data_IF_283019560654
#
_entry.id   IF_283019560654
#
_cell.length_a   1.000
_cell.length_b   1.000
_cell.length_c   1.000
_cell.angle_alpha   90.00
_cell.angle_beta   90.00
_cell.angle_gamma   90.00
#
_symmetry.space_group_name_H-M   'P 1'
#
loop_
_entity.id
_entity.type
_entity.pdbx_description
1 polymer ?
#
# COMPACT_ATOMS: atom_id res chain seq x y z
N UNK A 1 -16.33 -10.38 -40.62
CA UNK A 1 -17.03 -9.55 -40.62
C UNK A 1 -18.05 -10.57 -40.13
N UNK A 2 -18.58 -9.92 -38.72
CA UNK A 2 -19.26 -9.76 -38.03
C UNK A 2 -18.85 -9.32 -36.58
N UNK A 3 -18.57 -8.15 -36.12
CA UNK A 3 -17.73 -6.95 -35.06
C UNK A 3 -19.19 -6.91 -34.07
N UNK A 4 -19.36 -8.06 -33.10
CA UNK A 4 -20.05 -7.84 -31.50
C UNK A 4 -19.82 -6.83 -30.95
N UNK A 5 -20.65 -6.05 -31.34
CA UNK A 5 -20.64 -4.41 -30.27
C UNK A 5 -20.95 -4.40 -29.04
N UNK A 6 -20.38 -4.99 -27.71
CA UNK A 6 -20.87 -4.81 -26.18
C UNK A 6 -21.75 -3.26 -26.27
N UNK A 7 -22.73 -3.66 -26.33
CA UNK A 7 -23.79 -2.71 -25.83
C UNK A 7 -23.51 -2.38 -24.25
N UNK A 8 -23.16 -0.96 -24.01
CA UNK A 8 -23.08 -0.83 -23.05
C UNK A 8 -23.75 -0.25 -22.01
N UNK A 9 -24.35 -1.27 -20.84
CA UNK A 9 -25.53 -1.04 -19.88
C UNK A 9 -25.19 0.21 -19.27
N UNK A 10 -26.75 0.73 -19.30
CA UNK A 10 -26.93 2.71 -19.01
C UNK A 10 -26.38 1.53 -17.07
N UNK A 11 -25.63 1.89 -16.79
CA UNK A 11 -25.53 1.97 -15.06
C UNK A 11 -26.62 3.02 -14.74
N UNK A 12 -27.83 2.87 -14.07
CA UNK A 12 -28.56 2.98 -13.06
C UNK A 12 -27.58 4.11 -12.01
N UNK A 13 -28.11 5.42 -12.04
CA UNK A 13 -27.05 6.40 -10.88
C UNK A 13 -27.26 6.12 -9.46
N UNK A 14 -26.43 4.50 -9.01
CA UNK A 14 -26.41 4.78 -7.56
C UNK A 14 -26.30 5.83 -6.61
N UNK A 15 -27.25 6.12 -5.91
CA UNK A 15 -27.90 7.21 -4.95
C UNK A 15 -26.32 7.00 -3.99
N UNK A 16 -25.42 8.41 -3.93
CA UNK A 16 -24.45 8.40 -3.22
C UNK A 16 -24.37 8.38 -1.69
N UNK A 17 -23.65 7.74 -1.68
CA UNK A 17 -23.12 7.13 -0.57
C UNK A 17 -23.10 8.10 0.32
N UNK A 18 -24.01 7.82 1.91
CA UNK A 18 -23.69 8.70 2.76
C UNK A 18 -22.61 9.26 3.05
N UNK A 19 -22.65 10.82 3.48
CA UNK A 19 -21.16 11.58 3.28
C UNK A 19 -20.34 11.29 3.78
N UNK A 20 -19.60 10.84 3.51
CA UNK A 20 -18.07 10.53 4.15
C UNK A 20 -17.59 11.62 4.88
N UNK A 21 -17.08 11.91 5.87
CA UNK A 21 -16.50 13.11 6.74
C UNK A 21 -15.47 13.41 6.37
N UNK A 22 -14.97 13.49 5.37
CA UNK A 22 -13.43 13.86 4.65
C UNK A 22 -13.53 14.84 3.59
N UNK A 23 -13.37 15.87 3.97
CA UNK A 23 -12.17 16.39 4.44
C UNK A 23 -11.60 16.83 6.00
N UNK A 24 -10.77 16.17 6.60
CA UNK A 24 -10.75 17.01 8.13
C UNK A 24 -9.24 17.89 8.11
N UNK A 25 -9.02 18.15 9.42
CA UNK A 25 -7.54 18.88 9.55
C UNK A 25 -6.70 17.92 10.09
N UNK A 26 -5.69 17.88 9.24
CA UNK A 26 -4.34 17.38 9.29
C UNK A 26 -4.03 17.16 10.41
N UNK A 27 -3.55 15.79 10.82
CA UNK A 27 -3.37 15.26 12.21
C UNK A 27 -2.12 15.80 12.98
N UNK A 28 -2.48 16.30 14.24
CA UNK A 28 -0.79 16.94 14.51
C UNK A 28 0.24 15.56 15.48
N UNK A 29 1.05 15.71 15.71
CA UNK A 29 1.78 15.17 16.30
C UNK A 29 1.57 14.99 18.16
N UNK A 30 1.84 14.37 18.75
CA UNK A 30 1.46 14.86 20.55
C UNK A 30 2.96 14.49 21.01
N UNK A 31 4.22 14.65 20.38
CA UNK A 31 5.17 14.19 20.70
C UNK A 31 5.57 12.83 21.61
N UNK A 32 4.77 12.20 21.64
CA UNK A 32 4.91 10.65 22.55
C UNK A 32 6.07 9.73 21.96
N UNK A 33 6.55 10.05 20.58
CA UNK A 33 7.98 9.03 20.19
C UNK A 33 9.03 10.18 20.42
N UNK A 34 9.05 11.71 20.62
CA UNK A 34 10.51 12.07 21.10
C UNK A 34 11.52 11.98 21.69
N UNK A 35 11.18 10.92 22.72
CA UNK A 35 11.92 10.26 23.76
C UNK A 35 12.77 9.10 22.94
N UNK A 36 11.99 8.62 22.13
CA UNK A 36 12.61 7.38 21.15
C UNK A 36 13.79 7.53 20.06
N UNK A 37 15.01 6.74 20.48
CA UNK A 37 15.77 7.19 18.70
C UNK A 37 15.35 6.48 17.85
N UNK A 38 15.65 7.70 16.60
CA UNK A 38 15.48 7.24 15.28
C UNK A 38 16.46 8.45 14.72
N UNK A 39 15.80 7.79 13.25
CA UNK A 39 17.01 8.23 11.99
C UNK A 39 15.86 8.51 11.19
N UNK A 40 15.81 9.20 10.32
CA UNK A 40 15.42 9.12 9.13
C UNK A 40 16.66 8.65 7.76
N UNK A 41 16.04 7.17 7.13
CA UNK A 41 16.84 6.37 6.20
C UNK A 41 17.07 7.00 4.95
N UNK A 42 16.08 8.13 4.31
CA UNK A 42 16.41 9.08 3.38
C UNK A 42 15.75 10.56 3.73
N UNK A 43 16.32 11.56 2.73
CA UNK A 43 15.68 12.30 3.33
C UNK A 43 14.00 12.49 3.05
N UNK A 44 13.66 11.76 1.62
CA UNK A 44 12.11 11.99 1.56
C UNK A 44 11.56 10.73 1.85
N UNK A 45 12.09 9.82 2.42
CA UNK A 45 11.19 8.67 3.02
C UNK A 45 11.79 7.78 3.80
N UNK A 46 11.27 7.22 4.96
CA UNK A 46 11.76 6.08 5.41
C UNK A 46 12.21 6.76 6.55
N UNK A 47 11.88 6.03 7.94
CA UNK A 47 12.20 5.98 9.23
C UNK A 47 12.87 4.79 9.95
N UNK A 48 13.85 4.50 10.81
CA UNK A 48 14.17 3.74 11.31
C UNK A 48 14.19 4.28 12.83
N UNK A 49 13.28 3.16 13.88
CA UNK A 49 13.37 3.15 15.22
C UNK A 49 14.49 1.89 15.44
N UNK A 50 15.16 2.68 16.95
CA UNK A 50 16.38 2.66 17.04
C UNK A 50 15.88 1.72 18.59
N UNK A 51 16.39 0.26 18.93
CA UNK A 51 16.08 -0.25 20.39
C UNK A 51 14.84 -0.05 20.80
N UNK A 52 13.61 0.20 19.95
CA UNK A 52 12.25 0.00 20.31
C UNK A 52 11.21 -1.58 20.22
N UNK A 53 10.65 -2.04 20.92
CA UNK A 53 9.50 -2.67 20.99
C UNK A 53 7.79 -2.37 21.29
N UNK A 54 7.96 -2.99 20.34
CA UNK A 54 6.06 -2.55 19.73
C UNK A 54 5.01 -3.03 20.54
N UNK A 55 5.22 -4.52 20.86
CA UNK A 55 4.96 -5.14 22.07
C UNK A 55 4.85 -4.22 23.48
N UNK A 56 5.77 -3.23 24.05
CA UNK A 56 5.59 -2.62 24.86
C UNK A 56 5.00 -1.51 24.32
N UNK A 57 5.32 -0.54 23.68
CA UNK A 57 4.14 0.26 22.96
C UNK A 57 2.81 -0.28 22.83
N UNK A 58 2.42 -1.15 22.68
CA UNK A 58 0.78 -1.60 22.37
C UNK A 58 0.51 -1.77 24.16
N UNK A 59 1.22 -2.11 25.54
CA UNK A 59 0.60 -2.08 26.48
C UNK A 59 1.08 -1.00 27.36
N UNK A 60 1.79 -0.19 27.02
CA UNK A 60 2.08 1.35 27.71
C UNK A 60 0.95 2.09 28.22
N UNK A 61 0.74 2.58 29.74
CA UNK A 61 -0.26 3.44 29.69
C UNK A 61 -0.79 4.25 29.08
N UNK A 62 0.61 5.07 28.24
CA UNK A 62 0.25 6.60 26.80
C UNK A 62 0.02 5.67 25.52
N UNK A 63 -0.46 3.89 25.78
CA UNK A 63 -0.25 2.88 24.24
C UNK A 63 -0.86 4.46 23.12
N UNK A 64 -2.14 4.66 23.36
CA UNK A 64 -2.83 5.47 21.91
C UNK A 64 -2.22 6.63 21.45
N UNK A 65 -1.36 7.20 22.46
CA UNK A 65 -0.50 8.28 22.20
C UNK A 65 0.39 7.87 21.19
N UNK A 66 0.95 6.50 21.70
CA UNK A 66 2.62 6.11 20.85
C UNK A 66 2.16 5.80 19.63
N UNK A 67 1.18 4.95 19.50
CA UNK A 67 0.35 4.58 18.03
C UNK A 67 -0.41 5.51 17.36
N UNK A 68 -0.75 6.84 17.47
CA UNK A 68 -1.26 7.33 16.98
C UNK A 68 -0.18 8.10 16.48
N UNK A 69 0.90 8.50 17.00
CA UNK A 69 2.00 9.25 16.56
C UNK A 69 3.43 8.48 15.27
N UNK A 70 2.62 7.10 15.99
CA UNK A 70 3.55 6.74 14.84
C UNK A 70 2.66 6.37 13.48
N UNK A 71 1.11 6.40 13.91
CA UNK A 71 0.86 6.20 12.58
C UNK A 71 0.76 7.77 12.07
N UNK A 72 1.32 8.59 12.12
CA UNK A 72 1.22 10.08 11.40
C UNK A 72 2.93 9.54 11.12
N UNK A 73 3.38 9.81 11.54
CA UNK A 73 5.15 9.37 11.56
C UNK A 73 4.94 8.07 10.42
N UNK A 74 4.37 7.51 10.26
CA UNK A 74 4.41 6.35 9.12
C UNK A 74 3.83 7.38 7.73
N UNK A 75 2.51 7.70 8.07
CA UNK A 75 2.16 8.93 7.32
C UNK A 75 3.05 10.36 6.46
N UNK A 76 3.51 10.39 6.99
CA UNK A 76 4.79 11.33 6.72
C UNK A 76 5.89 10.98 6.17
N UNK A 77 6.20 9.80 6.59
CA UNK A 77 7.60 9.01 6.30
C UNK A 77 7.48 8.40 4.91
N UNK A 78 6.23 7.91 5.19
CA UNK A 78 5.94 7.02 3.89
C UNK A 78 6.05 5.70 4.71
N UNK A 79 7.12 5.14 5.02
CA UNK A 79 7.19 4.29 5.61
C UNK A 79 8.58 3.95 6.60
N UNK A 80 7.76 3.43 7.60
CA UNK A 80 9.32 3.17 9.31
C UNK A 80 9.39 1.54 9.40
N UNK A 81 10.70 1.58 10.14
CA UNK A 81 11.66 0.29 10.43
C UNK A 81 11.61 -0.31 11.70
N UNK A 82 11.29 -1.34 11.92
CA UNK A 82 12.21 -1.90 13.25
C UNK A 82 12.71 -3.25 13.36
N UNK A 83 13.63 -3.18 14.14
CA UNK A 83 14.73 -4.53 13.89
C UNK A 83 13.97 -5.65 15.18
N UNK A 84 13.80 -6.97 14.99
CA UNK A 84 14.45 -8.16 16.34
C UNK A 84 12.89 -7.65 16.87
N UNK A 85 11.55 -7.93 16.43
CA UNK A 85 10.22 -7.54 17.22
C UNK A 85 9.90 -9.17 17.44
N UNK A 86 10.81 -9.48 18.51
CA UNK A 86 10.73 -11.44 18.31
C UNK A 86 9.59 -11.34 19.07
N UNK A 87 9.15 -10.22 20.29
CA UNK A 87 7.65 -10.40 20.93
C UNK A 87 6.49 -9.74 20.94
N UNK A 88 6.54 -9.30 19.19
CA UNK A 88 4.96 -9.37 18.16
C UNK A 88 4.93 -10.54 17.92
N UNK A 89 3.88 -11.22 18.21
CA UNK A 89 3.40 -12.72 17.54
C UNK A 89 1.98 -12.03 16.13
N UNK A 90 1.06 -12.64 15.82
CA UNK A 90 0.49 -12.45 14.61
C UNK A 90 -0.55 -11.70 14.97
N UNK A 91 -1.06 -11.69 16.31
CA UNK A 91 -1.88 -10.89 16.83
C UNK A 91 -1.94 -9.90 17.47
N UNK A 92 -0.87 -10.18 18.36
CA UNK A 92 -0.35 -8.40 18.52
C UNK A 92 0.28 -7.01 16.88
N UNK A 93 0.59 -8.32 16.02
CA UNK A 93 1.09 -7.38 14.65
C UNK A 93 -0.69 -6.94 14.07
N UNK A 94 -1.80 -7.77 14.16
CA UNK A 94 -2.62 -7.62 14.02
C UNK A 94 -3.98 -6.32 14.85
N UNK A 95 -3.54 -6.27 15.88
CA UNK A 95 -3.82 -5.20 16.95
C UNK A 95 -2.95 -4.09 16.69
N UNK A 96 -1.57 -3.54 16.20
CA UNK A 96 -1.37 -2.71 15.72
C UNK A 96 -1.56 -2.21 14.50
N UNK A 97 -1.77 -3.25 13.33
CA UNK A 97 -2.39 -3.06 12.00
C UNK A 97 -3.48 -2.08 12.44
N UNK A 98 -4.68 -2.63 13.19
CA UNK A 98 -5.98 -2.29 13.19
C UNK A 98 -6.18 -1.12 14.13
N UNK A 99 -4.98 -0.84 15.14
CA UNK A 99 -5.22 0.65 15.65
C UNK A 99 -4.49 1.82 14.94
N UNK A 100 -3.26 1.73 14.58
CA UNK A 100 -2.88 3.12 13.49
C UNK A 100 -4.16 3.35 12.60
N UNK A 101 -4.89 2.83 12.17
CA UNK A 101 -5.96 2.99 11.14
C UNK A 101 -7.03 3.61 12.42
N UNK A 102 -7.00 2.77 13.40
CA UNK A 102 -8.56 3.34 14.15
C UNK A 102 -8.18 4.86 14.84
N UNK A 103 -7.07 4.74 15.57
CA UNK A 103 -6.40 6.25 16.30
C UNK A 103 -6.43 7.35 15.11
N UNK A 104 -5.90 6.98 14.15
CA UNK A 104 -6.13 8.16 12.71
C UNK A 104 -7.13 8.24 11.96
N UNK A 105 -8.60 7.46 12.59
CA UNK A 105 -9.66 8.07 12.31
C UNK A 105 -10.51 7.28 11.06
N UNK A 106 -10.02 6.14 10.83
CA UNK A 106 -10.42 5.08 9.43
C UNK A 106 -11.84 5.40 9.50
N UNK A 107 -13.00 4.52 8.71
CA UNK A 107 -14.26 3.92 8.97
C UNK A 107 -14.10 3.18 10.11
N UNK A 108 -15.05 2.92 10.90
CA UNK A 108 -15.30 2.04 11.64
C UNK A 108 -15.37 0.44 11.12
N UNK A 109 -16.62 0.80 10.16
CA UNK A 109 -16.39 -0.76 9.10
C UNK A 109 -15.40 -0.94 8.57
N UNK A 110 -14.36 -0.33 8.55
CA UNK A 110 -13.31 -0.69 7.53
C UNK A 110 -12.07 -1.80 9.06
N UNK A 111 -11.68 -2.74 8.50
CA UNK A 111 -11.02 -3.73 9.63
C UNK A 111 -9.99 -4.38 8.92
N UNK A 112 -9.06 -5.32 9.01
CA UNK A 112 -8.08 -6.09 8.91
C UNK A 112 -8.26 -7.03 7.29
N UNK A 113 -7.88 -6.81 6.02
CA UNK A 113 -8.55 -7.15 5.00
C UNK A 113 -7.95 -9.18 4.64
N UNK A 114 -9.00 -9.71 4.19
CA UNK A 114 -9.00 -11.16 4.02
C UNK A 114 -8.28 -11.08 2.15
N UNK A 115 -7.52 -12.23 2.18
CA UNK A 115 -6.64 -11.93 0.96
C UNK A 115 -7.34 -12.50 -0.11
N UNK A 116 -8.39 -12.05 -1.26
CA UNK A 116 -8.74 -12.94 -2.44
C UNK A 116 -8.49 -14.54 -2.50
N UNK A 117 -6.71 -14.54 -2.57
CA UNK A 117 -6.04 -16.06 -2.65
C UNK A 117 -5.46 -16.18 -1.56
N UNK A 118 -4.91 -15.92 -0.65
CA UNK A 118 -3.80 -15.70 0.06
C UNK A 118 -4.62 -16.05 1.34
N UNK A 119 -5.74 -16.71 1.86
CA UNK A 119 -6.43 -16.25 2.97
C UNK A 119 -6.51 -18.31 3.41
N UNK A 120 -7.25 -18.83 4.63
CA UNK A 120 -7.26 -19.64 5.18
C UNK A 120 -8.10 -20.54 4.35
N UNK A 121 -8.57 -20.31 3.48
CA UNK A 121 -9.20 -21.23 2.94
C UNK A 121 -8.55 -21.24 1.92
N UNK A 122 -7.56 -21.43 1.41
CA UNK A 122 -6.60 -21.67 0.37
C UNK A 122 -5.35 -22.58 0.74
N UNK A 123 -5.12 -23.12 -0.21
CA UNK A 123 -3.43 -24.12 -0.01
C UNK A 123 -2.34 -22.93 0.07
N UNK A 124 -2.62 -21.94 -0.43
CA UNK A 124 -1.57 -20.71 -0.46
C UNK A 124 -1.57 -19.48 0.62
N UNK A 125 -2.79 -19.93 1.86
CA UNK A 125 -2.49 -18.67 2.86
C UNK A 125 -2.30 -19.79 3.96
N UNK A 126 -2.19 -19.10 5.48
CA UNK A 126 -1.57 -19.53 6.55
C UNK A 126 -3.39 -20.00 7.13
N UNK A 127 -2.93 -20.48 8.57
CA UNK A 127 -4.40 -20.94 9.14
C UNK A 127 -5.49 -19.85 9.72
N UNK A 128 -4.82 -18.26 9.08
CA UNK A 128 -5.61 -16.72 9.90
C UNK A 128 -5.99 -16.13 8.00
N UNK A 129 -7.24 -15.94 8.46
CA UNK A 129 -7.31 -14.95 7.17
C UNK A 129 -7.13 -13.84 7.20
N UNK A 130 -6.30 -12.89 7.80
CA UNK A 130 -5.87 -11.94 8.50
C UNK A 130 -4.77 -11.74 8.14
N UNK A 131 -3.87 -12.98 7.98
CA UNK A 131 -2.63 -12.93 8.21
C UNK A 131 -1.93 -13.37 6.75
N UNK A 132 -2.17 -12.91 5.59
CA UNK A 132 -0.83 -13.22 4.28
C UNK A 132 0.38 -14.33 4.48
N UNK A 133 0.98 -15.23 4.30
CA UNK A 133 1.97 -15.44 4.49
C UNK A 133 2.87 -15.53 3.19
N UNK A 134 3.88 -14.81 3.29
CA UNK A 134 4.38 -14.18 2.32
C UNK A 134 5.45 -15.04 2.05
N UNK A 135 5.73 -16.09 1.53
CA UNK A 135 6.77 -16.91 2.03
C UNK A 135 7.22 -17.17 0.03
N UNK A 136 8.33 -17.12 -0.21
CA UNK A 136 9.10 -18.01 -1.29
C UNK A 136 9.16 -19.20 -1.76
N UNK A 137 9.32 -19.94 -0.61
CA UNK A 137 8.83 -21.26 -1.29
C UNK A 137 7.30 -21.51 -1.84
N UNK A 138 6.15 -21.39 -1.14
CA UNK A 138 4.95 -20.98 -1.61
C UNK A 138 4.77 -20.52 -2.66
N UNK A 139 5.37 -19.51 -3.13
CA UNK A 139 5.53 -18.88 -4.17
C UNK A 139 6.08 -19.81 -5.37
N UNK A 140 7.29 -20.64 -5.21
CA UNK A 140 7.85 -21.70 -6.12
C UNK A 140 6.81 -22.42 -6.62
N UNK A 141 5.71 -22.91 -5.64
CA UNK A 141 4.65 -23.65 -6.24
C UNK A 141 3.97 -23.02 -6.98
N UNK A 142 3.30 -21.89 -6.93
CA UNK A 142 2.09 -20.97 -7.53
C UNK A 142 2.88 -20.42 -8.85
N UNK A 143 3.50 -19.63 -8.52
CA UNK A 143 3.62 -18.47 -9.36
C UNK A 143 5.47 -19.11 -9.93
N UNK A 144 5.11 -19.99 -10.77
CA UNK A 144 6.88 -20.36 -10.98
C UNK A 144 7.64 -19.24 -11.61
N UNK A 145 6.86 -18.15 -12.40
CA UNK A 145 7.16 -17.04 -13.50
C UNK A 145 8.15 -15.75 -12.59
N UNK A 146 7.67 -16.03 -11.12
CA UNK A 146 8.07 -14.76 -10.80
C UNK A 146 9.54 -14.86 -9.88
N UNK A 147 10.06 -16.06 -10.12
CA UNK A 147 11.27 -16.43 -9.49
C UNK A 147 12.50 -16.41 -10.69
N UNK A 148 11.67 -16.56 -12.20
CA UNK A 148 12.78 -16.19 -13.20
C UNK A 148 13.15 -14.87 -13.64
N UNK A 149 14.16 -14.68 -13.81
CA UNK A 149 15.31 -13.38 -14.11
C UNK A 149 14.66 -12.72 -15.17
N UNK A 150 13.91 -11.62 -15.24
CA UNK A 150 13.41 -10.88 -16.21
C UNK A 150 14.47 -9.73 -16.34
N UNK A 151 14.29 -9.15 -17.90
CA UNK A 151 14.70 -8.21 -17.73
C UNK A 151 15.14 -6.80 -17.33
N UNK A 152 14.06 -6.70 -16.68
CA UNK A 152 13.62 -5.73 -16.14
C UNK A 152 12.43 -5.69 -14.80
N UNK A 153 12.14 -5.36 -13.64
CA UNK A 153 11.12 -5.92 -12.08
C UNK A 153 10.42 -4.51 -12.61
N UNK A 154 10.48 -3.41 -13.35
CA UNK A 154 9.71 -2.32 -12.97
C UNK A 154 8.03 -2.34 -12.27
N UNK A 155 7.86 -3.59 -13.50
CA UNK A 155 6.34 -4.02 -12.82
C UNK A 155 5.83 -4.57 -11.60
N UNK A 156 6.72 -4.56 -11.06
CA UNK A 156 6.57 -5.06 -9.12
C UNK A 156 6.01 -3.87 -8.75
N UNK A 157 6.35 -2.56 -8.82
CA UNK A 157 5.85 -1.71 -8.14
C UNK A 157 4.67 -1.26 -7.99
N UNK A 158 3.96 -1.32 -6.72
CA UNK A 158 2.73 -1.13 -6.45
C UNK A 158 2.02 -0.29 -4.79
N UNK A 159 1.14 0.01 -4.82
CA UNK A 159 0.35 0.04 -3.44
C UNK A 159 -0.25 -1.67 -3.57
N UNK A 160 -0.74 -2.08 -1.90
CA UNK A 160 -1.66 -3.27 -1.81
C UNK A 160 -2.79 -2.52 -2.30
N UNK A 161 -3.78 -3.77 -2.81
CA UNK A 161 -4.88 -3.89 -2.67
C UNK A 161 -5.88 -2.99 -3.33
N UNK A 162 -5.59 -2.06 -4.40
CA UNK A 162 -6.02 -0.61 -5.15
C UNK A 162 -6.76 -1.09 -6.25
N UNK A 163 -7.12 -2.53 -6.28
CA UNK A 163 -8.28 -3.28 -7.08
C UNK A 163 -9.40 -3.32 -5.90
N UNK A 164 -9.65 -2.89 -4.52
CA UNK A 164 -10.67 -2.80 -3.74
C UNK A 164 -11.35 -1.48 -3.62
N UNK A 165 -13.15 -1.31 -3.78
CA UNK A 165 -13.15 -0.47 -3.45
C UNK A 165 -13.06 0.70 -2.17
N UNK A 166 -12.29 -0.38 -0.63
CA UNK A 166 -12.00 0.15 0.55
C UNK A 166 -10.13 -0.51 0.04
N UNK A 167 -9.14 0.46 -0.24
CA UNK A 167 -8.29 0.02 0.14
C UNK A 167 -7.43 -0.03 0.65
N UNK A 168 -6.28 -0.45 1.40
CA UNK A 168 -5.46 -0.05 2.62
C UNK A 168 -4.88 0.90 3.10
N UNK A 169 -4.86 1.01 4.34
CA UNK A 169 -4.37 2.38 4.87
C UNK A 169 -2.89 2.20 4.74
N UNK A 170 -2.90 1.15 5.60
CA UNK A 170 -1.11 0.56 6.49
C UNK A 170 -1.23 -0.61 6.02
N UNK A 171 0.17 -1.26 5.73
CA UNK A 171 0.30 -2.78 5.66
C UNK A 171 2.04 -3.03 6.52
N UNK A 172 1.78 -3.97 7.16
CA UNK A 172 2.46 -4.41 8.12
C UNK A 172 3.44 -5.82 7.53
N UNK A 173 5.15 -5.97 7.12
CA UNK A 173 5.60 -7.02 6.91
C UNK A 173 6.59 -7.39 7.80
N UNK A 174 6.40 -8.30 8.68
CA UNK A 174 7.48 -9.22 9.69
C UNK A 174 8.06 -10.25 8.78
N UNK A 175 9.47 -10.02 8.67
CA UNK A 175 9.97 -11.48 8.24
C UNK A 175 10.54 -12.07 9.51
N UNK A 176 10.15 -13.21 9.34
CA UNK A 176 10.43 -14.44 10.11
C UNK A 176 11.25 -15.27 9.54
N UNK A 177 12.03 -15.41 8.40
CA UNK A 177 12.89 -16.05 7.72
C UNK A 177 13.29 -15.43 6.88
N UNK A 178 14.76 -15.56 6.63
CA UNK A 178 15.48 -14.49 5.56
C UNK A 178 16.71 -15.38 4.55
N UNK A 179 16.89 -14.77 3.35
CA UNK A 179 17.73 -16.08 3.05
C UNK A 179 19.39 -15.38 3.39
N UNK A 180 20.41 -16.24 2.60
CA UNK A 180 21.68 -15.32 3.34
C UNK A 180 22.18 -14.26 2.85
N UNK A 181 21.47 -13.69 1.65
CA UNK A 181 21.34 -12.70 1.06
C UNK A 181 20.22 -12.08 0.10
N UNK A 182 20.71 -10.83 -0.17
CA UNK A 182 18.99 -10.48 -0.99
C UNK A 182 17.82 -10.52 -0.26
N UNK A 183 16.74 -10.23 -1.21
CA UNK A 183 15.50 -10.10 -0.63
C UNK A 183 14.92 -9.09 0.01
N UNK A 184 15.77 -8.04 -0.30
CA UNK A 184 15.29 -6.97 0.08
C UNK A 184 13.68 -6.23 -0.17
N UNK A 185 13.21 -4.81 0.41
CA UNK A 185 12.06 -4.54 -0.29
C UNK A 185 12.48 -2.98 -0.43
N UNK A 186 11.84 -2.43 -1.79
CA UNK A 186 11.92 -1.01 -1.88
C UNK A 186 10.89 -0.15 -1.53
N UNK A 187 10.84 1.12 -1.54
CA UNK A 187 9.71 1.88 -1.18
C UNK A 187 9.93 3.24 -2.38
N UNK A 188 8.74 3.92 -2.43
CA UNK A 188 8.61 5.04 -3.43
C UNK A 188 7.94 5.80 -2.63
N UNK A 189 8.12 7.26 -2.40
CA UNK A 189 7.20 8.24 -2.10
C UNK A 189 6.14 9.04 -3.35
N UNK A 190 5.11 8.58 -3.38
CA UNK A 190 4.07 9.06 -4.28
C UNK A 190 3.72 10.82 -3.87
N UNK A 191 4.10 11.42 -2.47
CA UNK A 191 4.11 12.82 -2.57
C UNK A 191 5.35 13.01 -2.87
N UNK A 192 5.82 12.56 -3.32
CA UNK A 192 7.37 13.70 -3.85
C UNK A 192 7.21 13.07 -4.99
N UNK A 193 6.64 11.90 -6.15
CA UNK A 193 6.07 11.87 -7.27
C UNK A 193 5.37 12.95 -7.61
N UNK A 194 4.17 13.51 -6.95
CA UNK A 194 3.29 14.56 -7.27
C UNK A 194 3.95 15.49 -6.90
N UNK A 195 5.38 16.17 -6.54
CA UNK A 195 5.66 17.67 -5.81
C UNK A 195 6.54 17.44 -6.96
N UNK A 196 7.08 16.54 -8.27
CA UNK A 196 7.90 16.99 -9.43
C UNK A 196 7.36 17.02 -10.54
N UNK A 197 5.67 17.09 -10.48
CA UNK A 197 4.67 17.38 -11.19
C UNK A 197 4.83 18.51 -11.76
N UNK A 198 4.36 19.35 -12.71
CA UNK A 198 4.56 21.09 -12.59
C UNK A 198 3.20 21.16 -12.32
N UNK A 199 2.82 22.41 -12.39
CA UNK A 199 1.64 22.78 -11.50
C UNK A 199 0.86 22.29 -12.91
N UNK A 200 0.42 22.81 -13.81
CA UNK A 200 -0.57 22.26 -15.16
C UNK A 200 -0.46 20.64 -15.13
N UNK A 201 0.22 20.03 -14.96
CA UNK A 201 0.47 18.66 -14.82
C UNK A 201 -0.07 18.20 -13.65
N UNK A 202 -0.45 18.64 -12.33
CA UNK A 202 -0.91 18.36 -11.34
C UNK A 202 -2.27 18.68 -11.41
N UNK A 203 -2.42 20.09 -11.88
CA UNK A 203 -4.26 20.42 -12.21
C UNK A 203 -4.64 19.10 -13.13
N UNK A 204 -3.95 18.67 -13.95
CA UNK A 204 -4.60 18.10 -14.92
C UNK A 204 -5.20 16.54 -14.51
N UNK A 205 -4.03 16.34 -13.76
CA UNK A 205 -4.16 14.61 -13.14
C UNK A 205 -5.20 14.74 -11.92
N UNK A 206 -5.26 15.72 -11.07
CA UNK A 206 -6.25 16.12 -9.76
C UNK A 206 -7.50 15.53 -10.85
N UNK A 207 -7.94 16.27 -12.42
CA UNK A 207 -8.89 15.51 -12.55
C UNK A 207 -9.53 14.33 -13.17
N UNK A 208 -8.52 13.73 -12.93
CA UNK A 208 -8.81 12.31 -13.83
C UNK A 208 -8.94 11.19 -12.49
N UNK A 209 -9.46 10.43 -13.11
CA UNK A 209 -9.82 8.80 -12.02
C UNK A 209 -8.89 7.74 -12.92
N UNK A 210 -8.77 6.99 -12.16
CA UNK A 210 -7.89 5.62 -13.17
C UNK A 210 -8.95 4.22 -12.48
N UNK A 211 -9.31 3.17 -13.84
CA UNK A 211 -9.49 1.93 -13.59
C UNK A 211 -8.64 1.12 -12.72
N UNK A 212 -8.32 0.12 -11.48
CA UNK A 212 -7.97 -0.46 -11.04
C UNK A 212 -8.51 -1.83 -11.06
N UNK A 213 -7.70 -2.99 -11.29
CA UNK A 213 -7.85 -4.47 -11.00
C UNK A 213 -6.92 -5.22 -11.19
N UNK A 214 -7.46 -6.73 -10.61
CA UNK A 214 -6.16 -7.68 -10.13
C UNK A 214 -6.62 -9.10 -11.27
N UNK A 215 -7.11 -8.62 -12.55
CA UNK A 215 -7.52 -9.86 -13.72
C UNK A 215 -6.89 -11.07 -13.33
N UNK A 216 -5.48 -11.22 -12.60
CA UNK A 216 -4.50 -12.18 -12.69
C UNK A 216 -4.97 -12.86 -11.45
N UNK A 217 -5.51 -12.75 -10.52
CA UNK A 217 -5.93 -13.31 -9.46
C UNK A 217 -7.20 -14.46 -10.08
N UNK A 218 -8.38 -14.29 -10.99
CA UNK A 218 -8.95 -14.68 -11.88
C UNK A 218 -9.10 -15.97 -12.41
N UNK A 219 -7.84 -15.67 -13.47
CA UNK A 219 -7.18 -16.35 -13.76
C UNK A 219 -6.28 -17.35 -12.98
N UNK A 220 -5.39 -17.36 -11.96
CA UNK A 220 -4.72 -18.04 -11.32
C UNK A 220 -5.89 -18.70 -10.80
N UNK A 221 -7.24 -18.39 -10.33
CA UNK A 221 -8.28 -19.14 -9.79
C UNK A 221 -9.12 -20.62 -10.63
N UNK A 222 -8.75 -19.64 -12.31
CA UNK A 222 -9.32 -20.62 -12.82
C UNK A 222 -8.20 -21.77 -13.39
N UNK A 223 -7.62 -21.90 -13.48
CA UNK A 223 -6.11 -22.53 -13.71
C UNK A 223 -5.83 -23.23 -12.61
N UNK A 224 -6.11 -22.90 -12.07
CA UNK A 224 -5.84 -24.22 -10.75
C UNK A 224 -7.33 -24.07 -9.90
N UNK A 225 -8.08 -24.20 -10.27
CA UNK A 225 -9.66 -25.00 -9.97
C UNK A 225 -9.95 -24.66 -8.81
N UNK A 226 -9.50 -23.08 -7.93
CA UNK A 226 -10.09 -23.22 -6.73
C UNK A 226 -11.11 -21.95 -6.94
N UNK A 227 -11.64 -20.88 -6.07
CA UNK A 227 -12.39 -20.22 -6.17
C UNK A 227 -12.22 -19.00 -5.05
N UNK A 228 -12.10 -17.97 -5.97
CA UNK A 228 -11.64 -16.46 -4.61
C UNK A 228 -12.34 -16.52 -3.47
N UNK A 229 -11.93 -15.98 -2.77
CA UNK A 229 -13.00 -15.54 -1.06
C UNK A 229 -13.99 -14.23 -1.46
N UNK A 230 -15.34 -14.95 -2.16
CA UNK A 230 -16.28 -13.83 -2.57
C UNK A 230 -17.01 -13.26 -1.27
N UNK A 231 -16.64 -13.60 -0.14
CA UNK A 231 -17.80 -12.77 1.15
C UNK A 231 -16.31 -11.42 1.29
N UNK A 232 -16.91 -10.91 2.35
CA UNK A 232 -16.44 -9.44 2.75
C UNK A 232 -15.03 -9.54 3.36
N UNK A 233 -14.21 -9.05 2.36
CA UNK A 233 -12.83 -8.72 2.78
C UNK A 233 -12.10 -7.74 3.55
N UNK A 234 -12.90 -7.34 5.21
CA UNK A 234 -12.72 -6.87 5.84
C UNK A 234 -13.36 -5.22 5.42
N UNK A 235 -14.21 -4.85 4.57
CA UNK A 235 -15.01 -3.81 4.81
C UNK A 235 -16.30 -4.62 3.93
N UNK A 236 -17.73 -3.80 4.34
CA UNK A 236 -18.52 -4.50 3.66
C UNK A 236 -18.93 -4.14 1.85
N UNK A 237 -18.06 -3.09 1.47
CA UNK A 237 -18.09 -2.99 0.36
C UNK A 237 -16.91 -3.99 -0.79
N UNK A 238 -16.12 -3.95 0.07
CA UNK A 238 -14.93 -5.26 -0.25
C UNK A 238 -15.41 -6.38 -0.47
N UNK A 239 -16.45 -7.07 -1.36
CA UNK A 239 -16.97 -8.25 -1.59
C UNK A 239 -17.10 -8.80 -3.00
N UNK A 240 -17.36 -9.60 -3.25
CA UNK A 240 -17.58 -10.52 -4.28
C UNK A 240 -16.49 -10.97 -5.38
N UNK A 241 -16.42 -11.79 -6.53
CA UNK A 241 -14.77 -11.52 -7.39
C UNK A 241 -14.37 -11.29 -8.32
N UNK A 242 -15.46 -9.92 -8.50
CA UNK A 242 -14.75 -8.20 -9.34
C UNK A 242 -14.12 -7.81 -8.57
N UNK A 243 -12.93 -8.21 -8.77
CA UNK A 243 -11.61 -7.52 -8.05
C UNK A 243 -11.28 -6.08 -9.14
N UNK A 244 -12.15 -5.08 -8.86
CA UNK A 244 -12.30 -3.83 -9.68
C UNK A 244 -12.58 -2.70 -8.93
N UNK A 245 -12.05 -1.85 -9.01
CA UNK A 245 -12.18 -0.23 -8.73
C UNK A 245 -11.91 0.57 -8.93
N UNK A 246 -12.33 1.74 -9.04
CA UNK A 246 -12.08 3.69 -9.78
C UNK A 246 -11.95 4.15 -8.84
N UNK A 247 -10.54 4.96 -9.07
CA UNK A 247 -10.01 5.62 -7.65
C UNK A 247 -9.46 7.14 -8.34
N UNK A 248 -9.32 8.25 -7.64
CA UNK A 248 -8.67 9.43 -8.09
C UNK A 248 -7.30 8.88 -8.79
N UNK A 249 -6.70 9.24 -9.74
CA UNK A 249 -5.38 9.63 -10.19
C UNK A 249 -4.26 10.23 -8.93
N UNK A 250 -4.88 11.27 -8.64
CA UNK A 250 -4.29 12.28 -7.72
C UNK A 250 -5.17 11.91 -6.25
N UNK A 251 -4.80 11.47 -5.12
CA UNK A 251 -5.98 11.69 -4.20
C UNK A 251 -5.35 12.04 -2.57
N UNK A 252 -5.78 12.67 -1.79
CA UNK A 252 -5.54 13.14 -0.54
C UNK A 252 -5.29 12.09 0.77
N UNK A 253 -4.21 12.23 1.18
CA UNK A 253 -3.90 11.01 2.46
C UNK A 253 -4.69 12.02 3.72
N UNK A 254 -5.74 11.30 4.52
CA UNK A 254 -6.46 12.23 5.40
C UNK A 254 -5.77 12.36 6.41
N UNK A 255 -4.74 11.63 6.82
CA UNK A 255 -3.67 11.76 7.80
C UNK A 255 -3.00 13.09 7.78
N UNK A 256 -2.54 13.03 6.91
CA UNK A 256 -1.26 14.44 6.35
C UNK A 256 -1.88 15.73 5.78
N UNK A 257 -2.89 15.55 4.86
CA UNK A 257 -3.41 16.41 3.92
C UNK A 257 -2.87 16.94 2.81
N UNK A 258 -1.97 15.44 2.60
CA UNK A 258 -0.98 15.78 1.51
C UNK A 258 -1.63 15.20 0.07
N UNK A 259 -1.63 16.10 -1.06
CA UNK A 259 -1.63 15.22 -2.64
C UNK A 259 -0.42 14.19 -2.52
N UNK A 260 -0.67 12.91 -3.27
CA UNK A 260 -0.06 11.88 -3.65
C UNK A 260 -0.52 11.50 -4.20
N UNK A 261 0.40 11.10 -5.76
CA UNK A 261 0.04 9.97 -7.05
C UNK A 261 -0.49 8.64 -6.55
N UNK A 262 -2.01 8.21 -7.40
CA UNK A 262 -2.16 7.10 -6.45
C UNK A 262 -2.42 6.42 -7.56
N UNK A 263 -2.74 6.96 -9.42
CA UNK A 263 -2.85 5.94 -10.59
C UNK A 263 -1.07 5.25 -10.74
N UNK A 264 -0.36 4.55 -9.76
CA UNK A 264 0.74 3.61 -10.11
C UNK A 264 0.88 2.47 -9.73
N UNK A 265 1.63 1.33 -10.93
CA UNK A 265 1.89 -0.07 -10.55
C UNK A 265 0.73 -0.97 -11.17
N UNK A 266 1.02 -1.72 -10.76
CA UNK A 266 0.62 -2.99 -11.68
C UNK A 266 -1.03 -3.36 -11.60
N UNK A 267 -1.87 -2.55 -10.78
CA UNK A 267 -3.32 -2.80 -10.50
C UNK A 267 -3.98 -1.98 -11.46
N UNK A 268 -2.95 -0.72 -12.10
CA UNK A 268 -3.96 0.45 -12.69
C UNK A 268 -3.72 -0.59 -13.84
N UNK A 269 -5.25 -0.47 -14.54
CA UNK A 269 -5.59 -0.77 -16.39
C UNK A 269 -5.52 0.27 -17.02
N UNK A 270 -6.06 1.37 -16.70
CA UNK A 270 -5.87 2.35 -17.36
C UNK A 270 -6.95 3.72 -17.24
N UNK A 271 -6.27 4.93 -17.37
CA UNK A 271 -6.49 6.40 -16.66
C UNK A 271 -8.18 6.24 -17.50
N UNK A 272 -9.35 7.17 -16.55
CA UNK A 272 -10.42 7.10 -17.50
C UNK A 272 -10.80 8.45 -18.09
N UNK A 273 -11.22 8.62 -19.04
CA UNK A 273 -11.14 9.48 -19.86
C UNK A 273 -10.17 10.30 -20.55
N UNK A 274 -8.80 9.61 -20.75
CA UNK A 274 -7.85 9.37 -21.74
C UNK A 274 -7.94 8.57 -23.05
N UNK A 275 -7.53 8.48 -24.05
CA UNK A 275 -7.37 7.65 -25.25
C UNK A 275 -6.59 6.77 -24.48
N UNK A 276 -6.67 5.29 -25.17
CA UNK A 276 -5.96 3.98 -24.80
C UNK A 276 -4.28 4.54 -24.77
N UNK A 277 -4.17 5.30 -25.50
CA UNK A 277 -2.51 5.49 -25.93
C UNK A 277 -2.03 6.59 -24.55
N UNK A 278 -2.56 7.71 -25.03
CA UNK A 278 -2.30 8.46 -23.00
C UNK A 278 -2.06 8.06 -22.24
N UNK A 279 -3.35 7.36 -21.95
CA UNK A 279 -3.50 6.61 -20.72
C UNK A 279 -1.95 5.32 -20.52
N UNK A 280 -1.77 4.62 -21.45
CA UNK A 280 -0.96 3.94 -21.30
C UNK A 280 0.23 4.43 -20.73
N UNK A 281 0.67 5.84 -22.26
CA UNK A 281 2.15 6.45 -21.81
C UNK A 281 1.94 7.34 -20.22
N UNK A 282 0.98 7.65 -20.06
CA UNK A 282 0.74 7.97 -18.57
C UNK A 282 1.46 7.00 -17.41
N UNK A 283 0.90 6.27 -17.41
CA UNK A 283 1.02 4.93 -16.73
C UNK A 283 2.58 4.73 -16.72
N UNK A 284 3.11 4.58 -17.77
CA UNK A 284 4.65 4.44 -18.03
C UNK A 284 5.33 5.67 -17.50
N UNK A 285 5.06 6.69 -17.76
CA UNK A 285 5.80 7.63 -17.39
C UNK A 285 5.72 7.67 -15.90
N UNK A 286 4.89 7.80 -15.28
CA UNK A 286 5.06 7.63 -13.65
C UNK A 286 5.65 6.76 -13.49
N UNK A 287 5.83 5.36 -13.69
CA UNK A 287 6.72 3.94 -13.45
C UNK A 287 8.04 4.67 -13.84
N UNK A 288 8.28 5.35 -14.89
CA UNK A 288 9.74 5.57 -15.21
C UNK A 288 10.06 6.69 -14.07
N UNK A 289 9.68 7.32 -13.33
CA UNK A 289 9.84 8.25 -13.04
C UNK A 289 9.81 7.95 -11.28
N UNK A 290 9.33 6.77 -10.94
CA UNK A 290 9.31 6.13 -9.82
C UNK A 290 10.90 5.31 -9.85
N UNK A 291 11.13 5.07 -10.79
CA UNK A 291 12.14 4.23 -11.43
C UNK A 291 13.66 4.67 -11.45
N UNK A 292 13.45 5.68 -12.13
CA UNK A 292 15.03 6.74 -12.51
C UNK A 292 14.89 7.52 -11.42
N UNK A 293 13.93 8.21 -10.50
CA UNK A 293 14.75 9.21 -9.19
C UNK A 293 14.87 8.28 -8.18
N UNK A 294 15.85 8.15 -7.49
CA UNK A 294 16.58 7.18 -6.44
C UNK A 294 16.27 7.68 -5.23
N UNK A 295 16.22 9.04 -5.22
CA UNK A 295 16.12 10.29 -4.24
C UNK A 295 14.57 9.93 -3.58
N UNK A 296 13.42 9.60 -4.11
CA UNK A 296 12.46 9.24 -3.63
C UNK A 296 11.98 8.22 -3.34
N UNK A 297 12.99 7.49 -3.20
CA UNK A 297 13.06 5.53 -2.98
C UNK A 297 13.85 5.39 -1.40
N UNK A 298 13.51 4.33 -1.05
CA UNK A 298 14.11 3.80 0.25
C UNK A 298 14.17 2.46 0.10
N UNK A 299 15.31 1.74 0.12
CA UNK A 299 15.55 0.37 0.17
C UNK A 299 16.10 -0.06 1.19
N UNK A 300 15.41 -1.17 2.27
CA UNK A 300 15.53 -1.98 3.33
C UNK A 300 15.97 -3.44 3.21
N UNK A 301 17.32 -2.95 3.59
CA UNK A 301 17.89 -4.69 4.09
C UNK A 301 17.43 -5.32 4.83
N UNK A 302 16.59 -6.49 4.97
CA UNK A 302 16.14 -7.20 5.96
C UNK A 302 17.57 -7.59 6.35
N UNK A 303 17.63 -7.83 8.22
CA UNK A 303 18.89 -7.69 8.60
C UNK A 303 18.65 -9.40 10.03
N UNK A 304 17.12 -9.27 10.24
CA UNK A 304 17.35 -10.17 11.25
C UNK A 304 16.02 -10.97 11.19
N UNK A 305 15.66 -12.30 11.75
CA UNK A 305 14.22 -12.85 11.71
C UNK A 305 13.61 -11.40 13.12
N UNK A 306 12.09 -11.82 12.55
CA UNK A 306 11.16 -10.37 12.89
C UNK A 306 11.58 -8.99 13.19
N UNK A 307 12.51 -8.71 11.85
CA UNK A 307 12.51 -7.56 11.45
C UNK A 307 10.95 -7.24 10.85
N UNK A 308 10.53 -5.64 10.99
CA UNK A 308 8.89 -5.17 10.62
C UNK A 308 9.42 -4.01 9.79
N UNK A 309 8.37 -3.95 8.55
CA UNK A 309 8.13 -2.87 7.59
C UNK A 309 7.09 -2.36 7.97
N UNK A 310 6.59 -0.92 8.36
CA UNK A 310 5.30 -0.47 8.29
C UNK A 310 4.96 0.48 7.43
N UNK A 311 4.21 0.86 6.70
CA UNK A 311 4.50 1.67 5.69
C UNK A 311 2.76 2.37 4.89
N UNK A 312 2.37 4.13 5.31
CA UNK A 312 1.26 4.09 4.89
C UNK A 312 0.95 3.94 2.86
N UNK A 313 -0.02 2.76 2.92
CA UNK A 313 -0.40 2.53 1.62
C UNK A 313 -1.05 3.40 0.95
N UNK A 314 -1.16 4.05 1.34
CA UNK A 314 -2.38 5.45 0.88
C UNK A 314 -1.31 6.51 -0.20
N UNK A 315 -0.19 6.55 0.12
CA UNK A 315 0.88 7.24 -0.17
C UNK A 315 2.22 6.95 -0.69
N UNK A 316 2.79 5.14 -0.75
CA UNK A 316 3.71 4.67 -1.10
C UNK A 316 3.33 3.92 -2.23
N UNK A 317 4.19 3.24 -2.66
CA UNK A 317 4.71 2.10 -3.58
C UNK A 317 5.94 1.05 -3.30
N UNK A 318 5.70 0.38 -3.35
CA UNK A 318 6.98 -0.82 -2.81
C UNK A 318 7.02 -2.02 -4.18
N UNK A 319 7.96 -2.71 -3.85
CA UNK A 319 8.57 -3.56 -4.59
C UNK A 319 9.25 -5.05 -3.82
N UNK A 320 9.55 -5.91 -3.85
CA UNK A 320 10.18 -6.84 -3.79
C UNK A 320 11.44 -7.14 -4.50
N UNK A 321 12.40 -7.12 -4.22
CA UNK A 321 13.78 -7.85 -4.87
C UNK A 321 13.79 -9.28 -4.68
N UNK A 322 13.54 -9.59 -6.17
CA UNK A 322 14.05 -11.21 -6.46
C UNK A 322 15.38 -11.71 -6.46
N UNK A 323 15.89 -11.63 -6.10
CA UNK A 323 18.14 -11.68 -6.09
C UNK A 323 18.36 -12.88 -5.13
N UNK A 324 17.70 -13.71 -4.91
CA UNK A 324 18.03 -14.53 -3.71
C UNK A 324 17.58 -15.74 -3.57
N UNK A 325 17.40 -16.12 -5.17
CA UNK A 325 17.53 -17.74 -5.79
C UNK A 325 18.85 -18.71 -5.18
N UNK A 326 19.01 -19.63 -4.86
CA UNK A 326 19.55 -20.25 -4.30
C UNK A 326 20.21 -19.88 -2.78
N UNK A 327 19.84 -19.09 -2.25
CA UNK A 327 20.44 -18.46 -0.83
C UNK A 327 19.55 -18.58 0.30
N UNK A 328 18.51 -18.99 -0.04
CA UNK A 328 17.80 -19.77 1.10
C UNK A 328 16.26 -18.97 0.91
N UNK A 329 15.48 -20.09 2.04
CA UNK A 329 13.94 -19.14 2.35
C UNK A 329 13.33 -18.05 2.51
N UNK A 330 13.21 -17.44 2.31
CA UNK A 330 12.50 -16.23 2.76
C UNK A 330 10.59 -16.34 3.11
N UNK A 331 10.67 -15.98 3.88
CA UNK A 331 9.29 -16.24 4.72
C UNK A 331 8.97 -14.81 5.59
N UNK A 332 7.71 -14.18 5.34
CA UNK A 332 7.45 -13.12 6.69
C UNK A 332 5.34 -12.96 6.73
N UNK A 333 5.37 -12.87 7.37
CA UNK A 333 3.84 -12.41 7.94
C UNK A 333 3.13 -11.06 7.52
N UNK A 334 2.22 -10.80 6.85
CA UNK A 334 1.89 -9.42 6.21
C UNK A 334 0.52 -9.47 6.87
N UNK A 335 -0.09 -8.32 7.58
CA UNK A 335 -1.03 -7.82 7.74
C UNK A 335 -1.33 -6.78 7.23
N UNK A 336 -2.60 -6.11 6.65
CA UNK A 336 -3.15 -5.32 6.02
C UNK A 336 -4.68 -4.54 6.83
N UNK A 337 -4.10 -3.19 6.91
CA UNK A 337 -5.77 -2.74 7.93
C UNK A 337 -6.12 -2.34 6.16
N UNK A 338 -7.29 -1.99 6.17
CA UNK A 338 -8.26 -1.00 5.41
C UNK A 338 -8.65 0.00 5.69
N UNK A 339 -8.47 1.50 4.99
CA UNK A 339 -8.50 2.27 5.34
C UNK A 339 -9.59 3.13 5.02
N UNK A 340 -10.17 4.24 4.10
CA UNK A 340 -11.15 4.74 3.87
C UNK A 340 -11.19 4.82 1.84
N UNK A 341 -12.80 4.63 1.54
CA UNK A 341 -12.41 4.94 0.29
C UNK A 341 -11.49 5.84 -0.71
N UNK A 342 -10.59 6.28 -1.29
CA UNK A 342 -9.70 7.11 -1.69
C UNK A 342 -10.64 8.06 -2.53
N UNK A 343 -10.01 9.72 -2.55
CA UNK A 343 -11.08 10.82 -2.28
C UNK A 343 -9.87 12.18 -2.85
N UNK A 344 -9.86 12.61 -3.59
CA UNK A 344 -9.34 14.27 -3.25
C UNK A 344 -10.20 15.24 -3.17
N UNK A 345 -9.43 15.72 -1.84
CA UNK A 345 -9.79 17.34 -1.44
C UNK A 345 -9.10 18.22 -2.30
N UNK A 346 -9.77 19.21 -2.96
CA UNK A 346 -9.67 20.40 -4.07
C UNK A 346 -8.76 21.28 -2.92
N UNK A 347 -8.94 21.28 -1.80
CA UNK A 347 -8.48 22.09 -0.75
C UNK A 347 -7.02 21.33 -0.30
N UNK A 348 -6.75 20.37 -0.57
CA UNK A 348 -5.87 19.64 0.24
C UNK A 348 -3.69 20.65 -0.84
N UNK A 349 -3.06 20.24 0.16
CA UNK A 349 -1.73 21.23 -0.74
C UNK A 349 -0.98 19.75 -0.87
N UNK A 350 0.43 19.68 -1.61
CA UNK A 350 1.03 18.74 -2.12
C UNK A 350 2.07 19.06 -0.74
N UNK A 351 2.99 18.12 -0.50
CA UNK A 351 3.64 17.49 1.03
C UNK A 351 5.02 19.34 0.78
N UNK A 352 5.39 19.25 0.09
CA UNK A 352 6.43 20.90 -0.02
C UNK A 352 5.69 21.80 0.29
N UNK A 353 4.30 22.01 -0.36
CA UNK A 353 3.81 23.35 -0.29
C UNK A 353 3.46 23.43 1.79
N UNK A 354 2.76 22.07 2.03
CA UNK A 354 2.60 21.93 3.61
C UNK A 354 3.93 22.32 4.22
N UNK A 355 4.99 21.97 3.94
CA UNK A 355 6.17 22.36 4.59
C UNK A 355 6.84 23.66 4.49
N UNK A 356 6.64 24.33 3.56
CA UNK A 356 7.06 25.29 2.99
C UNK A 356 8.30 25.43 2.71
N UNK A 357 8.68 23.90 1.49
CA UNK A 357 9.95 24.00 0.67
C UNK A 357 9.36 24.90 -0.15
N UNK A 358 10.25 26.16 -0.70
CA UNK A 358 10.28 26.75 -2.25
C UNK A 358 10.85 25.64 -3.19
N UNK A 359 10.37 25.80 -4.07
CA UNK A 359 10.41 25.42 -5.68
C UNK A 359 11.74 25.62 -6.20
N UNK A 360 12.83 25.58 -6.05
CA UNK A 360 13.90 26.09 -6.44
C UNK A 360 14.07 25.88 -8.45
N UNK A 361 13.38 26.34 -9.20
CA UNK A 361 13.30 26.54 -10.03
C UNK A 361 14.45 27.61 -10.95
#
# INVERSE_FOLDING_TARGET
>A
MATEILTASTTETTDAPAQSEYPREPLQLKGALESYQSFDVTPVIGREFVDVNLTEWLRAPNSDDLIRDLAITISQRGVVFFRKQDDLDNDLQKELAQRLGELTGKPETSKLHIHPVRNSGHRLGGKDDEISVISSELAKEVFKERLVKKQSAKDGWHSDITFEPIPSDYALLRLTELPKSGGDTLWASGYELYDRLSQPYQKFFESLTATYAQPEFNRAAAENNFKLYSSARGAPENVGESLIATHPVIRTNPVTGWKSVFGVGHHVQYIDGLTKEESRRTIDWFLQLVTENHDLQVRHRWQNANDLAIWDNRSVYHTATYDYVGLGPRTGQRAVSLGERPYLDPKSTSRREALGLTDDE
#
